data_IF_092987483564
#
_entry.id   IF_092987483564
#
_cell.length_a   1.000
_cell.length_b   1.000
_cell.length_c   1.000
_cell.angle_alpha   90.00
_cell.angle_beta   90.00
_cell.angle_gamma   90.00
#
_symmetry.space_group_name_H-M   'P 1'
#
loop_
_entity.id
_entity.type
_entity.pdbx_description
1 polymer ?
#
# COMPACT_ATOMS: atom_id res chain seq x y z
N UNK A 1 10.29 13.92 -14.12
CA UNK A 1 11.85 14.46 -13.20
C UNK A 1 12.78 12.83 -13.06
N UNK A 2 13.74 12.97 -12.73
CA UNK A 2 14.31 11.69 -12.08
C UNK A 2 15.07 12.17 -10.64
N UNK A 3 14.73 11.33 -9.78
CA UNK A 3 15.33 11.36 -8.23
C UNK A 3 16.34 10.77 -7.95
N UNK A 4 17.01 10.47 -7.07
CA UNK A 4 18.03 10.00 -6.45
C UNK A 4 17.07 9.07 -5.44
N UNK A 5 17.37 7.80 -4.99
CA UNK A 5 16.83 7.42 -3.96
C UNK A 5 16.59 8.48 -2.75
N UNK A 6 17.36 9.66 -2.03
CA UNK A 6 17.27 10.33 -0.83
C UNK A 6 16.21 11.24 -1.24
N UNK A 7 16.32 11.44 -2.40
CA UNK A 7 15.04 12.67 -2.42
C UNK A 7 13.90 12.27 -2.87
N UNK A 8 13.44 10.42 -3.36
CA UNK A 8 12.57 10.05 -3.52
C UNK A 8 12.22 9.61 -1.94
N UNK A 9 13.22 9.04 -1.45
CA UNK A 9 12.72 8.81 0.23
C UNK A 9 12.04 10.00 0.99
N UNK A 10 12.75 11.64 0.62
CA UNK A 10 12.01 12.68 1.44
C UNK A 10 10.58 12.77 0.64
N UNK A 11 10.33 12.63 -0.50
CA UNK A 11 8.83 12.65 -1.48
C UNK A 11 8.06 12.02 -1.16
N UNK A 12 8.20 10.26 -0.97
CA UNK A 12 7.28 9.40 -0.56
C UNK A 12 7.35 9.04 1.30
N UNK A 13 7.91 10.23 1.53
CA UNK A 13 8.21 10.03 3.36
C UNK A 13 8.20 8.45 4.08
N UNK A 14 9.10 7.83 2.89
CA UNK A 14 9.76 6.61 3.61
C UNK A 14 11.04 6.68 3.60
N UNK A 15 11.59 5.59 4.74
CA UNK A 15 13.22 5.61 5.43
C UNK A 15 13.71 5.33 3.63
N UNK A 16 14.51 5.47 3.41
CA UNK A 16 15.84 4.72 2.30
C UNK A 16 15.94 3.03 2.60
N UNK A 17 15.79 2.85 4.03
CA UNK A 17 15.66 1.15 4.21
C UNK A 17 14.43 0.40 4.07
N UNK A 18 13.19 1.41 4.17
CA UNK A 18 11.88 0.83 4.42
C UNK A 18 11.55 0.54 2.24
N UNK A 19 12.29 2.04 1.37
CA UNK A 19 12.42 1.45 -0.28
C UNK A 19 13.22 0.76 -0.31
N UNK A 20 14.95 0.31 0.39
CA UNK A 20 15.41 -1.31 0.14
C UNK A 20 14.71 -1.91 0.20
N UNK A 21 13.92 -2.23 1.03
CA UNK A 21 13.00 -3.29 1.25
C UNK A 21 11.71 -3.56 0.33
N UNK A 22 11.24 -2.45 -0.16
CA UNK A 22 10.62 -2.94 -1.26
C UNK A 22 11.21 -3.11 -2.34
N UNK A 23 12.33 -2.84 -2.81
CA UNK A 23 13.26 -3.39 -3.65
C UNK A 23 13.47 -4.46 -3.54
N UNK A 24 13.73 -4.60 -2.79
CA UNK A 24 14.21 -6.17 -2.35
C UNK A 24 13.20 -7.30 -2.26
N UNK A 25 11.85 -6.54 -2.71
CA UNK A 25 10.36 -7.54 -2.40
C UNK A 25 10.03 -7.24 -3.91
N UNK A 26 10.45 -6.93 -5.08
CA UNK A 26 10.16 -6.80 -5.86
C UNK A 26 8.76 -6.17 -6.31
N UNK A 27 8.67 -5.01 -5.01
CA UNK A 27 7.40 -4.48 -5.14
C UNK A 27 7.58 -2.88 -6.32
N UNK A 28 8.91 -2.78 -5.59
CA UNK A 28 9.02 -0.81 -6.95
C UNK A 28 10.94 -1.63 -7.11
N UNK A 29 10.65 -1.24 -8.70
CA UNK A 29 12.23 -1.41 -9.24
C UNK A 29 12.49 0.30 -9.31
N UNK A 30 14.24 0.53 -9.45
CA UNK A 30 15.17 1.45 -9.80
C UNK A 30 15.23 1.35 -10.88
N UNK A 31 15.68 2.49 -11.88
CA UNK A 31 15.97 2.92 -12.74
C UNK A 31 17.61 3.35 -12.39
N UNK A 32 18.21 2.82 -13.81
CA UNK A 32 19.58 3.48 -13.95
C UNK A 32 19.60 3.94 -15.32
N UNK A 33 20.77 5.51 -14.88
CA UNK A 33 21.17 6.08 -15.72
C UNK A 33 22.17 5.78 -16.39
N UNK A 34 22.60 6.67 -17.59
CA UNK A 34 23.71 6.46 -18.72
C UNK A 34 24.95 6.00 -17.95
N UNK A 35 25.01 7.07 -16.05
CA UNK A 35 26.33 6.45 -15.45
C UNK A 35 26.10 5.48 -13.95
N UNK A 36 24.80 4.72 -14.35
CA UNK A 36 24.80 3.34 -13.76
C UNK A 36 24.43 3.80 -12.39
N UNK A 37 23.71 5.43 -12.27
CA UNK A 37 22.98 5.89 -11.13
C UNK A 37 21.67 5.11 -10.89
N UNK A 38 21.14 5.04 -9.59
CA UNK A 38 19.81 5.08 -9.24
C UNK A 38 19.36 6.21 -9.47
N UNK A 39 18.31 6.10 -9.96
CA UNK A 39 17.09 6.88 -10.14
C UNK A 39 15.53 6.63 -10.18
N UNK A 40 14.57 7.27 -9.64
CA UNK A 40 12.98 7.13 -9.52
C UNK A 40 12.45 8.19 -10.95
N UNK A 41 10.87 7.92 -11.02
CA UNK A 41 10.49 8.86 -11.49
C UNK A 41 9.12 9.67 -10.78
N UNK A 42 8.80 10.04 -11.46
CA UNK A 42 7.04 10.54 -10.58
C UNK A 42 6.29 9.56 -11.18
N UNK A 43 6.08 8.73 -12.10
CA UNK A 43 5.59 7.76 -12.13
C UNK A 43 5.86 6.63 -10.84
N UNK A 44 7.09 6.65 -10.69
CA UNK A 44 7.60 5.56 -9.29
C UNK A 44 7.07 6.56 -8.34
N UNK A 45 6.86 7.76 -7.89
CA UNK A 45 6.24 8.19 -6.42
C UNK A 45 4.56 7.96 -6.84
N UNK A 46 3.42 7.75 -7.57
CA UNK A 46 2.33 7.02 -7.98
C UNK A 46 2.51 5.63 -7.95
N UNK A 47 3.36 4.93 -8.22
CA UNK A 47 3.78 3.86 -7.63
C UNK A 47 3.41 3.46 -6.28
N UNK A 48 4.56 3.94 -5.80
CA UNK A 48 5.08 3.93 -4.24
C UNK A 48 3.91 3.93 -3.75
N UNK A 49 3.36 5.47 -3.33
CA UNK A 49 1.65 5.58 -2.91
C UNK A 49 0.67 4.57 -3.30
N UNK A 50 0.73 3.94 -4.21
CA UNK A 50 -0.33 2.92 -4.24
C UNK A 50 0.38 1.66 -3.40
N UNK A 51 1.35 1.17 -3.68
CA UNK A 51 1.88 0.00 -2.90
C UNK A 51 1.91 0.50 -1.34
N UNK A 52 2.17 1.56 -0.61
CA UNK A 52 1.65 2.04 0.73
C UNK A 52 -0.05 1.83 1.01
N UNK A 53 -0.55 2.17 -0.20
CA UNK A 53 -1.73 2.18 0.30
C UNK A 53 -2.32 0.56 0.23
N UNK A 54 -2.17 -0.41 0.10
CA UNK A 54 -2.17 -1.64 -0.36
C UNK A 54 -1.89 -2.33 1.00
N UNK A 55 -0.52 -2.03 1.13
CA UNK A 55 -0.01 -2.21 2.42
C UNK A 55 -0.82 -2.23 4.08
N UNK A 56 -1.66 -0.64 3.76
CA UNK A 56 -2.24 0.11 4.74
C UNK A 56 -3.34 -0.76 5.13
N UNK A 57 -4.11 -1.40 3.81
CA UNK A 57 -5.06 -1.86 3.77
C UNK A 57 -5.29 -3.53 4.55
N UNK A 58 -4.27 -3.67 5.14
CA UNK A 58 -3.79 -4.92 5.45
C UNK A 58 -3.59 -5.87 3.86
N UNK A 59 -3.37 -5.54 3.13
CA UNK A 59 -2.66 -6.99 2.42
C UNK A 59 -1.56 -6.96 2.28
N UNK A 60 -1.21 -8.54 2.75
CA UNK A 60 -0.13 -9.22 2.80
C UNK A 60 1.13 -8.68 1.79
N UNK A 61 2.22 -8.60 2.14
CA UNK A 61 3.57 -8.72 1.30
C UNK A 61 3.36 -9.38 0.37
N UNK A 62 3.18 -11.10 0.44
CA UNK A 62 2.95 -11.51 -1.17
C UNK A 62 1.77 -11.58 -1.84
N UNK A 63 0.68 -11.34 -1.14
CA UNK A 63 -0.72 -10.55 -2.35
C UNK A 63 -0.28 -9.16 -2.90
N UNK A 64 0.21 -8.33 -2.09
CA UNK A 64 1.01 -6.92 -3.15
C UNK A 64 2.12 -7.29 -3.97
N UNK A 65 2.82 -8.38 -3.57
CA UNK A 65 4.06 -8.71 -4.60
C UNK A 65 3.53 -9.47 -6.15
N UNK A 66 2.34 -10.18 -5.52
CA UNK A 66 1.75 -10.90 -6.64
C UNK A 66 1.07 -10.02 -7.80
N UNK A 67 0.80 -8.93 -6.86
CA UNK A 67 0.02 -7.43 -8.11
C UNK A 67 0.96 -6.77 -8.80
N UNK A 68 1.94 -6.84 -8.13
CA UNK A 68 3.32 -5.82 -8.63
C UNK A 68 3.78 -6.43 -9.82
N UNK A 69 3.86 -7.55 -9.77
CA UNK A 69 4.39 -8.71 -10.84
C UNK A 69 3.30 -8.89 -12.48
N UNK A 70 2.35 -8.87 -11.49
CA UNK A 70 1.37 -8.55 -13.00
C UNK A 70 0.96 -7.26 -13.26
N UNK A 71 1.18 -6.16 -12.54
CA UNK A 71 1.35 -4.39 -13.24
C UNK A 71 3.24 -4.17 -13.95
N UNK A 72 4.03 -5.02 -13.47
CA UNK A 72 5.33 -5.01 -14.51
C UNK A 72 4.93 -5.79 -15.64
N UNK A 73 3.92 -6.75 -15.87
CA UNK A 73 3.40 -7.62 -17.05
C UNK A 73 2.55 -6.99 -18.19
N UNK A 74 1.88 -5.65 -17.43
CA UNK A 74 1.54 -4.46 -18.56
C UNK A 74 0.16 -4.96 -18.24
N UNK A 75 -0.72 -4.08 -19.48
CA UNK A 75 -2.26 -4.06 -19.63
C UNK A 75 -2.97 -4.94 -19.64
N UNK A 76 -1.92 -6.82 -20.10
CA UNK A 76 -2.32 -7.76 -20.38
C UNK A 76 -3.23 -8.24 -19.46
N UNK A 77 -2.49 -7.71 -17.82
CA UNK A 77 -3.24 -8.55 -16.86
C UNK A 77 -4.58 -7.76 -16.09
N UNK A 78 -4.61 -6.72 -16.67
CA UNK A 78 -6.03 -5.54 -15.90
C UNK A 78 -6.86 -7.02 -15.20
N UNK A 79 -7.50 -7.57 -15.76
CA UNK A 79 -8.39 -8.47 -15.09
C UNK A 79 -7.94 -9.03 -14.10
N UNK A 80 -6.71 -10.04 -14.09
CA UNK A 80 -6.35 -10.41 -12.77
C UNK A 80 -5.79 -9.27 -11.65
N UNK A 81 -5.34 -8.15 -11.91
CA UNK A 81 -5.31 -6.92 -11.26
C UNK A 81 -6.58 -6.74 -10.63
N UNK A 82 -7.73 -6.48 -11.60
CA UNK A 82 -9.01 -6.20 -10.72
C UNK A 82 -9.28 -6.76 -9.68
N UNK A 83 -9.21 -8.83 -9.90
CA UNK A 83 -10.06 -9.50 -8.76
C UNK A 83 -9.07 -9.56 -8.12
N UNK A 84 -7.47 -9.01 -7.38
CA UNK A 84 -7.18 -8.93 -6.39
C UNK A 84 -7.94 -7.56 -5.73
N UNK A 85 -7.88 -6.54 -6.48
CA UNK A 85 -8.38 -5.05 -5.49
C UNK A 85 -9.71 -5.80 -5.14
N UNK A 86 -10.64 -6.42 -5.89
CA UNK A 86 -12.25 -6.73 -5.57
C UNK A 86 -11.96 -7.50 -4.15
N UNK A 87 -11.19 -8.85 -4.36
CA UNK A 87 -11.15 -9.16 -3.11
C UNK A 87 -10.59 -8.67 -2.13
N UNK A 88 -9.75 -7.45 -2.22
CA UNK A 88 -9.04 -6.77 -0.96
C UNK A 88 -10.29 -5.74 -0.68
N UNK A 89 -11.44 -5.17 -1.06
CA UNK A 89 -12.23 -4.56 -1.14
C UNK A 89 -13.27 -5.12 -0.43
N UNK A 90 -13.87 -6.33 -0.57
CA UNK A 90 -14.67 -7.38 0.44
C UNK A 90 -13.72 -7.51 1.37
N UNK A 91 -12.63 -7.41 1.48
CA UNK A 91 -12.18 -7.81 2.86
C UNK A 91 -12.12 -6.48 4.18
N UNK A 92 -11.98 -5.32 2.89
CA UNK A 92 -12.22 -3.83 4.10
C UNK A 92 -13.81 -3.74 4.62
N UNK A 93 -14.36 -4.06 3.38
CA UNK A 93 -16.07 -3.80 3.86
C UNK A 93 -16.36 -4.74 5.39
N UNK A 94 -15.98 -6.32 5.22
CA UNK A 94 -15.68 -6.77 6.40
C UNK A 94 -15.11 -6.07 7.28
N UNK A 95 -13.99 -5.70 7.79
CA UNK A 95 -13.30 -5.30 8.39
C UNK A 95 -14.62 -3.59 9.05
N UNK A 96 -14.75 -3.33 8.13
CA UNK A 96 -15.38 -1.84 8.28
C UNK A 96 -16.75 -2.43 9.19
N UNK A 97 -17.61 -3.36 8.79
CA UNK A 97 -18.87 -3.86 9.59
C UNK A 97 -18.21 -4.25 11.09
N UNK A 98 -17.06 -4.86 11.29
CA UNK A 98 -16.60 -5.30 12.31
C UNK A 98 -15.98 -4.26 13.25
N UNK A 99 -15.49 -3.44 12.72
CA UNK A 99 -15.42 -1.73 13.58
C UNK A 99 -16.33 -1.05 14.30
N UNK A 100 -17.06 -1.16 12.97
CA UNK A 100 -18.63 -0.66 13.51
C UNK A 100 -19.62 -1.27 14.52
N UNK A 101 -19.22 -2.85 14.97
CA UNK A 101 -20.18 -3.24 15.80
C UNK A 101 -18.91 -3.29 16.84
N UNK A 102 -17.86 -3.39 17.10
CA UNK A 102 -17.19 -2.75 18.22
C UNK A 102 -17.89 -1.84 18.96
N UNK A 103 -17.57 -0.51 17.84
CA UNK A 103 -17.70 1.30 18.57
C UNK A 103 -19.12 1.41 18.74
N UNK A 104 -20.48 0.30 18.15
CA UNK A 104 -21.53 0.44 19.16
C UNK A 104 -21.82 -0.56 20.61
N UNK A 105 -20.46 -1.25 20.77
CA UNK A 105 -20.16 -1.99 22.47
C UNK A 105 -19.77 -1.32 22.93
N UNK A 106 -18.81 -0.14 22.42
CA UNK A 106 -18.02 0.70 23.46
C UNK A 106 -19.35 1.75 23.76
N UNK A 107 -19.83 2.49 22.83
CA UNK A 107 -20.86 3.73 22.87
C UNK A 107 -21.70 3.58 23.78
N UNK A 108 -22.19 1.68 24.15
CA UNK A 108 -23.30 1.21 25.11
C UNK A 108 -22.66 1.15 25.90
N UNK A 109 -21.46 1.02 26.36
CA UNK A 109 -20.62 0.46 27.58
C UNK A 109 -20.90 1.71 28.32
N UNK A 110 -20.16 3.26 27.73
CA UNK A 110 -20.08 4.26 28.13
C UNK A 110 -21.47 5.01 28.76
N UNK A 111 -22.43 4.92 27.52
CA UNK A 111 -23.92 5.27 27.73
C UNK A 111 -24.31 4.57 29.66
N UNK A 112 -23.71 3.51 29.43
CA UNK A 112 -24.15 2.67 31.07
C UNK A 112 -23.38 3.27 32.19
N UNK A 113 -22.63 3.72 31.86
CA UNK A 113 -21.80 4.36 32.75
C UNK A 113 -22.16 5.87 33.01
N UNK A 114 -22.68 6.79 32.26
CA UNK A 114 -23.19 7.60 32.43
C UNK A 114 -24.52 8.09 33.09
N UNK A 115 -24.99 6.78 32.34
CA UNK A 115 -26.91 6.74 33.12
C UNK A 115 -26.53 6.04 34.68
N UNK A 116 -25.45 5.88 35.21
CA UNK A 116 -25.60 5.32 36.64
C UNK A 116 -25.33 6.70 37.45
N UNK A 117 -24.81 8.14 37.35
CA UNK A 117 -24.96 9.17 37.74
C UNK A 117 -26.09 9.90 37.77
#
# INVERSE_FOLDING_TARGET
MQYSIGEFSKICGLTIDTLRFYEKNELVFSNRDANNRRFYTEQDVIWIEFIIRLKKTGMSIKKMKSYAKLRYEGDSTIPKRLKILFDQLDDLHKSQNEIDDHIKFIEHKIKTYLDIN
#
